data_IF_552075268294
#
_entry.id   IF_552075268294
#
_cell.length_a   1.000
_cell.length_b   1.000
_cell.length_c   1.000
_cell.angle_alpha   90.00
_cell.angle_beta   90.00
_cell.angle_gamma   90.00
#
_symmetry.space_group_name_H-M   'P 1'
#
loop_
_entity.id
_entity.type
_entity.pdbx_description
1 polymer ?
#
# COMPACT_ATOMS: atom_id res chain seq x y z
N UNK A 1 4.65 10.61 0.04
CA UNK A 1 4.72 9.77 1.51
C UNK A 1 4.01 10.09 2.37
N UNK A 2 2.81 9.09 1.92
CA UNK A 2 1.80 9.53 3.18
C UNK A 2 2.00 9.17 4.74
N UNK A 3 1.13 10.12 5.54
CA UNK A 3 1.29 10.75 6.96
C UNK A 3 0.23 9.43 7.49
N UNK A 4 0.49 9.26 8.60
CA UNK A 4 0.11 8.20 9.68
C UNK A 4 -1.50 8.47 9.38
N UNK A 5 -2.01 7.57 9.70
CA UNK A 5 -3.67 7.61 9.47
C UNK A 5 -4.13 8.10 8.43
N UNK A 6 -3.56 8.48 7.29
CA UNK A 6 -4.23 9.19 5.95
C UNK A 6 -4.75 8.06 5.03
N UNK A 7 -5.44 8.81 4.18
CA UNK A 7 -6.44 7.44 3.90
C UNK A 7 -6.41 8.01 2.25
N UNK A 8 -6.15 7.06 1.14
CA UNK A 8 -6.23 7.32 -0.16
C UNK A 8 -7.03 6.17 -0.96
N UNK A 9 -7.06 6.97 -1.93
CA UNK A 9 -8.02 6.12 -2.71
C UNK A 9 -7.80 5.93 -4.23
N UNK A 10 -7.48 4.29 -4.56
CA UNK A 10 -6.32 4.09 -5.71
C UNK A 10 -7.09 3.17 -6.76
N UNK A 11 -6.52 3.24 -8.04
CA UNK A 11 -6.88 2.05 -8.86
C UNK A 11 -6.04 0.86 -8.83
N UNK A 12 -4.99 0.98 -8.80
CA UNK A 12 -3.47 0.31 -8.65
C UNK A 12 -2.44 0.24 -7.60
N UNK A 13 -2.98 -0.32 -6.81
CA UNK A 13 -2.54 -0.79 -5.59
C UNK A 13 -0.35 -0.73 -5.31
N UNK A 14 -0.02 -1.39 -6.59
CA UNK A 14 1.60 -1.12 -6.87
C UNK A 14 1.81 0.32 -6.98
N UNK A 15 0.80 0.80 -7.54
CA UNK A 15 1.21 2.44 -8.27
C UNK A 15 1.49 3.20 -7.06
N UNK A 16 -0.07 2.96 -6.50
CA UNK A 16 -0.23 4.31 -4.90
C UNK A 16 0.85 3.39 -4.21
N UNK A 17 1.45 2.63 -3.40
CA UNK A 17 2.59 2.55 -3.28
C UNK A 17 4.01 2.55 -3.29
N UNK A 18 4.11 2.73 -4.58
CA UNK A 18 5.77 2.76 -4.96
C UNK A 18 6.71 3.18 -4.62
N UNK A 19 6.39 4.74 -3.94
CA UNK A 19 7.42 5.48 -3.08
C UNK A 19 7.05 5.55 -1.59
N UNK A 20 6.35 4.33 -1.33
CA UNK A 20 5.61 4.52 0.26
C UNK A 20 6.14 3.45 0.53
N UNK A 21 6.52 3.60 2.01
CA UNK A 21 7.05 2.84 3.37
C UNK A 21 6.17 3.24 4.81
N UNK A 22 6.56 1.55 5.08
CA UNK A 22 5.21 1.24 5.75
C UNK A 22 4.05 0.42 5.91
N UNK A 23 3.25 0.16 7.10
CA UNK A 23 2.07 -0.64 7.22
C UNK A 23 0.61 -0.06 7.08
N UNK A 24 -0.02 -0.31 5.79
CA UNK A 24 -1.41 -0.16 4.95
C UNK A 24 -1.98 -1.23 5.59
N UNK A 25 -3.22 -0.98 5.48
CA UNK A 25 -4.31 -0.94 5.95
C UNK A 25 -5.20 -0.71 4.43
N UNK A 26 -5.50 -2.30 4.01
CA UNK A 26 -6.14 -1.90 2.70
C UNK A 26 -7.75 -3.09 2.01
N UNK A 27 -8.27 -1.90 2.18
CA UNK A 27 -9.87 -2.64 1.73
C UNK A 27 -9.84 -2.68 -0.04
N UNK A 28 -10.40 -3.61 -0.13
CA UNK A 28 -10.62 -4.19 -1.89
C UNK A 28 -11.96 -3.42 -2.28
N UNK A 29 -12.10 -3.23 -3.29
CA UNK A 29 -13.27 -2.96 -4.01
C UNK A 29 -14.29 -4.08 -3.63
N UNK A 30 -14.25 -5.43 -3.64
CA UNK A 30 -15.00 -6.35 -3.09
C UNK A 30 -15.12 -6.29 -1.47
N UNK A 31 -14.60 -5.48 -0.98
CA UNK A 31 -14.77 -4.92 0.53
C UNK A 31 -14.00 -6.04 1.43
N UNK A 32 -13.49 -6.74 1.01
CA UNK A 32 -12.19 -7.58 1.93
C UNK A 32 -10.92 -6.65 2.04
N UNK A 33 -10.31 -7.09 3.56
CA UNK A 33 -9.50 -6.29 4.13
C UNK A 33 -8.19 -7.01 4.41
N UNK A 34 -7.30 -6.46 3.79
CA UNK A 34 -5.99 -7.02 4.30
C UNK A 34 -4.46 -6.18 4.78
N UNK A 35 -3.70 -6.33 5.37
CA UNK A 35 -2.33 -5.66 5.44
C UNK A 35 -1.49 -5.34 4.68
N UNK A 36 -0.66 -4.37 4.00
CA UNK A 36 0.36 -4.75 3.11
C UNK A 36 1.67 -4.31 3.98
N UNK A 37 2.53 -4.72 3.38
CA UNK A 37 4.15 -4.34 4.29
C UNK A 37 4.52 -3.64 2.77
N UNK A 38 5.02 -2.19 2.84
CA UNK A 38 5.69 -2.15 2.22
C UNK A 38 7.31 -1.88 2.80
N UNK A 39 8.45 -2.18 2.26
CA UNK A 39 9.63 -1.89 2.78
C UNK A 39 10.60 -1.29 2.00
N UNK A 40 11.46 -0.11 2.88
CA UNK A 40 12.19 0.48 1.83
C UNK A 40 13.12 0.24 0.77
N UNK A 41 13.20 -0.14 -0.45
CA UNK A 41 13.73 -0.53 -1.07
C UNK A 41 13.39 -2.06 -1.82
N UNK A 42 12.38 -1.92 -1.48
CA UNK A 42 11.58 -3.13 -2.42
C UNK A 42 10.17 -2.53 -3.23
N UNK A 43 10.07 -3.39 -4.09
CA UNK A 43 9.46 -2.98 -5.45
C UNK A 43 8.12 -3.68 -5.06
N UNK A 44 6.63 -3.53 -5.10
CA UNK A 44 5.38 -4.23 -5.54
C UNK A 44 4.77 -4.23 -6.73
N UNK A 45 5.86 -3.40 -8.20
CA UNK A 45 5.50 -3.43 -9.27
C UNK A 45 4.93 -4.70 -10.15
N UNK A 46 5.40 -5.58 -9.62
CA UNK A 46 4.51 -7.06 -9.97
C UNK A 46 3.56 -7.38 -9.44
N UNK A 47 2.79 -6.66 -9.08
CA UNK A 47 1.38 -6.77 -8.93
C UNK A 47 0.54 -6.02 -9.96
N UNK A 48 -0.12 -6.93 -10.32
CA UNK A 48 -1.66 -6.31 -10.93
C UNK A 48 -2.98 -6.49 -10.39
N UNK A 49 -3.55 -5.57 -10.81
CA UNK A 49 -4.86 -5.44 -10.60
C UNK A 49 -5.46 -6.72 -11.40
N UNK A 50 -6.89 -7.20 -11.05
CA UNK A 50 -7.34 -8.06 -11.73
C UNK A 50 -8.54 -7.58 -12.33
N UNK A 51 -8.94 -6.93 -13.36
CA UNK A 51 -9.99 -6.48 -13.57
C UNK A 51 -11.19 -7.45 -13.29
N UNK A 52 -12.40 -7.39 -12.14
CA UNK A 52 -13.31 -6.82 -11.92
C UNK A 52 -14.41 -6.50 -13.35
N UNK A 53 -15.04 -7.08 -13.88
CA UNK A 53 -16.06 -7.13 -14.90
C UNK A 53 -17.01 -5.86 -14.76
N UNK A 54 -15.86 -4.99 -15.78
CA UNK A 54 -16.02 -3.47 -15.84
C UNK A 54 -16.56 -2.41 -15.05
N UNK A 55 -16.36 -2.41 -13.47
CA UNK A 55 -16.54 -1.40 -12.88
C UNK A 55 -15.22 -1.00 -12.47
N UNK A 56 -15.34 0.63 -11.92
CA UNK A 56 -13.79 0.99 -11.40
C UNK A 56 -14.61 0.58 -10.00
N UNK A 57 -12.93 -0.11 -9.82
CA UNK A 57 -13.12 -0.60 -8.67
C UNK A 57 -11.87 0.10 -7.76
N UNK A 58 -11.97 0.53 -6.77
CA UNK A 58 -11.32 1.27 -6.54
C UNK A 58 -10.68 1.11 -4.97
N UNK A 59 -9.55 0.76 -5.03
CA UNK A 59 -8.97 0.12 -3.67
C UNK A 59 -9.06 1.31 -2.27
N UNK A 60 -9.34 1.26 -1.18
CA UNK A 60 -9.13 2.33 -0.06
C UNK A 60 -7.99 2.11 0.73
N UNK A 61 -6.85 2.63 0.89
CA UNK A 61 -5.71 2.29 1.38
C UNK A 61 -5.46 3.38 2.21
N UNK A 62 -4.96 3.04 3.44
CA UNK A 62 -5.15 3.45 5.01
C UNK A 62 -3.37 3.32 5.44
N UNK A 63 -2.67 4.11 5.64
CA UNK A 63 -1.19 4.02 6.64
C UNK A 63 -1.58 3.97 7.98
N UNK A 64 -1.26 2.58 8.49
CA UNK A 64 -1.56 2.63 9.60
C UNK A 64 -0.36 2.29 11.01
N UNK A 65 0.86 2.10 9.70
CA UNK A 65 2.72 2.73 10.57
C UNK A 65 3.26 2.61 9.99
N UNK A 66 4.46 3.44 10.55
CA UNK A 66 5.68 4.18 9.90
C UNK A 66 6.49 2.67 10.00
N UNK A 67 7.39 2.11 9.16
CA UNK A 67 8.44 1.44 9.02
C UNK A 67 9.74 2.46 9.45
N UNK A 68 10.10 1.73 10.89
CA UNK A 68 11.72 2.59 10.89
C UNK A 68 12.61 2.20 9.64
N UNK A 69 13.20 3.16 9.04
CA UNK A 69 14.41 2.58 8.35
C UNK A 69 15.26 1.90 9.54
N UNK A 70 15.37 0.64 8.80
CA UNK A 70 17.04 -0.13 9.93
C UNK A 70 18.23 0.63 9.37
N UNK A 71 18.82 2.09 9.86
CA UNK A 71 19.77 2.25 9.88
C UNK A 71 20.46 1.32 10.15
N UNK A 72 21.35 0.80 9.94
CA UNK A 72 22.38 -0.43 10.60
C UNK A 72 22.76 0.78 11.63
N UNK A 73 22.65 0.53 13.06
CA UNK A 73 23.76 1.23 14.19
C UNK A 73 24.89 0.37 13.57
N UNK A 74 25.69 0.64 13.00
CA UNK A 74 27.06 -0.45 12.96
C UNK A 74 27.82 0.50 14.65
N UNK A 75 27.87 -0.46 15.21
CA UNK A 75 28.34 -0.35 16.02
C UNK A 75 29.62 -0.42 16.59
#
# INVERSE_FOLDING_TARGET
MLNLNETIMAYDLAEALMDESGKFEVTTPSGEQFFVTSKPGHSLSNLRPVPHNGNSLVWRIRKVAELQSFQESIR
#
